data_IF_992612095622
#
_entry.id   IF_992612095622
#
_cell.length_a   1.000
_cell.length_b   1.000
_cell.length_c   1.000
_cell.angle_alpha   90.00
_cell.angle_beta   90.00
_cell.angle_gamma   90.00
#
_symmetry.space_group_name_H-M   'P 1'
#
loop_
_entity.id
_entity.type
_entity.pdbx_description
1 polymer ?
#
# COMPACT_ATOMS: atom_id res chain seq x y z
N UNK A 1 20.55 2.20 22.58
CA UNK A 1 22.14 1.05 23.36
C UNK A 1 22.91 1.05 21.98
N UNK A 2 23.85 1.15 22.06
CA UNK A 2 24.91 1.24 20.92
C UNK A 2 25.37 2.30 19.59
N UNK A 3 25.12 3.47 20.19
CA UNK A 3 25.18 4.58 19.69
C UNK A 3 26.79 5.00 19.50
N UNK A 4 27.50 4.21 20.09
CA UNK A 4 28.93 4.20 19.88
C UNK A 4 29.84 3.56 19.07
N UNK A 5 28.26 2.51 19.07
CA UNK A 5 29.23 0.73 18.22
C UNK A 5 29.50 0.23 19.51
N UNK A 6 29.89 -1.26 19.07
CA UNK A 6 30.58 -2.48 19.77
C UNK A 6 30.37 -3.50 19.12
N UNK A 7 31.86 -4.53 19.26
CA UNK A 7 31.68 -5.70 18.64
C UNK A 7 31.16 -6.88 19.68
N UNK A 8 29.88 -7.27 19.12
CA UNK A 8 29.74 -8.67 19.33
C UNK A 8 30.45 -9.86 19.84
N UNK A 9 29.65 -11.17 20.60
CA UNK A 9 30.52 -11.90 20.86
C UNK A 9 31.08 -12.68 20.06
N UNK A 10 30.23 -12.52 18.23
CA UNK A 10 30.65 -13.12 17.02
C UNK A 10 31.65 -12.16 15.92
N UNK A 11 32.12 -11.52 17.11
CA UNK A 11 32.99 -10.68 16.61
C UNK A 11 32.93 -9.53 15.02
N UNK A 12 31.84 -9.33 15.28
CA UNK A 12 30.69 -8.52 14.21
C UNK A 12 30.68 -7.32 14.79
N UNK A 13 31.00 -5.93 14.41
CA UNK A 13 31.09 -4.38 15.05
C UNK A 13 29.58 -3.96 14.61
N UNK A 14 28.86 -3.84 15.61
CA UNK A 14 27.17 -3.10 15.52
C UNK A 14 27.28 -1.79 16.00
N UNK A 15 26.61 -1.15 15.16
CA UNK A 15 26.38 0.21 15.49
C UNK A 15 24.73 0.57 15.33
N UNK A 16 24.18 1.34 16.23
CA UNK A 16 22.62 1.79 15.79
C UNK A 16 22.44 3.16 15.64
N UNK A 17 22.18 3.79 14.62
CA UNK A 17 22.39 5.21 14.49
C UNK A 17 20.66 5.79 14.18
N UNK A 18 19.91 6.37 15.11
CA UNK A 18 19.13 7.04 14.36
C UNK A 18 18.71 8.13 14.31
N UNK A 19 18.02 8.90 13.33
CA UNK A 19 18.00 10.31 12.73
C UNK A 19 18.38 11.30 13.77
N UNK A 20 17.93 11.35 14.62
CA UNK A 20 18.44 12.51 15.30
C UNK A 20 19.89 12.28 16.07
N UNK A 21 20.25 10.79 15.87
CA UNK A 21 21.75 10.59 16.31
C UNK A 21 22.42 11.30 14.50
N UNK A 22 22.20 11.08 13.71
CA UNK A 22 22.44 11.11 12.15
C UNK A 22 22.69 12.95 12.29
N UNK A 23 21.23 13.58 12.84
CA UNK A 23 21.45 14.92 13.16
C UNK A 23 22.45 15.88 13.87
N UNK A 24 22.77 15.23 14.79
CA UNK A 24 23.43 15.78 15.62
C UNK A 24 25.29 15.36 15.77
N UNK A 25 25.27 14.15 14.44
CA UNK A 25 26.54 13.85 13.67
C UNK A 25 26.69 15.15 12.46
N UNK A 26 25.96 16.11 11.95
CA UNK A 26 25.66 16.98 11.33
C UNK A 26 25.65 16.76 9.91
N UNK A 27 24.50 15.49 10.16
CA UNK A 27 23.55 15.06 8.87
C UNK A 27 22.52 16.29 8.73
N UNK A 28 22.35 17.47 7.08
CA UNK A 28 21.24 17.99 7.27
C UNK A 28 20.34 17.51 5.77
N UNK A 29 20.65 16.56 5.80
CA UNK A 29 19.71 16.30 4.38
C UNK A 29 18.21 15.79 4.45
N UNK A 30 17.81 16.09 5.69
CA UNK A 30 16.10 15.78 5.80
C UNK A 30 15.76 16.70 7.12
N UNK A 31 14.48 17.05 7.36
CA UNK A 31 14.09 18.15 8.42
C UNK A 31 13.33 17.20 9.52
N UNK A 32 13.80 16.87 10.82
CA UNK A 32 13.05 15.69 11.42
C UNK A 32 11.29 16.52 11.78
N UNK A 33 11.01 17.78 11.88
CA UNK A 33 9.95 17.95 12.09
C UNK A 33 8.84 17.88 11.46
N UNK A 34 9.53 18.34 9.93
CA UNK A 34 8.48 17.95 8.86
C UNK A 34 8.42 15.96 8.90
N UNK A 35 9.35 15.13 8.92
CA UNK A 35 9.26 14.01 9.51
C UNK A 35 8.00 13.39 10.32
N UNK A 36 8.20 14.02 11.41
CA UNK A 36 6.66 14.10 12.04
C UNK A 36 5.60 14.75 12.18
N UNK A 37 5.75 15.50 11.47
CA UNK A 37 4.01 15.45 10.48
C UNK A 37 3.97 14.83 9.50
N UNK A 38 4.62 13.98 8.61
CA UNK A 38 4.54 13.47 7.67
C UNK A 38 4.49 11.67 8.01
N UNK A 39 4.66 11.50 8.96
CA UNK A 39 4.67 10.21 9.75
C UNK A 39 4.23 9.75 11.27
N UNK A 40 3.51 9.20 11.62
CA UNK A 40 2.58 8.70 12.55
C UNK A 40 3.80 8.10 14.01
N UNK A 41 3.85 8.56 14.87
CA UNK A 41 4.69 8.38 15.78
C UNK A 41 5.12 6.66 16.02
N UNK A 42 4.09 5.66 15.68
CA UNK A 42 4.77 4.28 15.78
C UNK A 42 5.04 4.04 14.39
N UNK A 43 5.34 4.73 13.60
CA UNK A 43 5.77 4.65 11.98
C UNK A 43 7.06 5.58 11.83
N UNK A 44 6.72 6.59 12.66
CA UNK A 44 8.40 7.27 13.05
C UNK A 44 9.45 6.76 13.27
N UNK A 45 9.11 6.04 15.09
CA UNK A 45 10.02 5.39 15.90
C UNK A 45 10.48 4.13 15.17
N UNK A 46 9.69 3.60 14.32
CA UNK A 46 10.37 2.20 13.76
C UNK A 46 11.23 2.52 12.49
N UNK A 47 11.02 3.48 11.41
CA UNK A 47 11.82 3.78 10.22
C UNK A 47 13.14 4.55 10.78
N UNK A 48 13.02 5.93 11.81
CA UNK A 48 13.83 6.68 12.17
C UNK A 48 14.51 6.52 13.70
N UNK A 49 13.93 5.94 14.70
CA UNK A 49 14.57 5.64 15.51
C UNK A 49 14.72 4.62 16.56
N UNK A 50 15.04 3.61 15.24
CA UNK A 50 15.12 2.13 15.06
C UNK A 50 14.87 1.52 16.41
N UNK A 51 13.26 1.57 16.48
CA UNK A 51 12.30 0.77 17.54
C UNK A 51 11.70 -0.23 16.68
N UNK A 52 12.47 -1.47 17.47
CA UNK A 52 11.42 -2.58 16.68
C UNK A 52 9.93 -2.42 17.02
N UNK A 53 9.34 -2.99 15.52
CA UNK A 53 7.77 -2.93 15.76
C UNK A 53 7.35 -4.27 16.32
N UNK A 54 6.49 -4.42 17.66
CA UNK A 54 5.86 -5.26 18.28
C UNK A 54 4.72 -5.32 16.99
N UNK A 55 4.66 -6.44 16.62
CA UNK A 55 3.20 -6.31 15.49
C UNK A 55 2.37 -7.80 15.83
N UNK A 56 2.23 -8.15 17.07
CA UNK A 56 1.21 -8.27 17.91
C UNK A 56 -0.10 -8.87 18.31
N UNK A 57 -0.39 -7.06 17.92
CA UNK A 57 -1.82 -6.72 17.48
C UNK A 57 -1.71 -6.72 15.65
N UNK A 58 -1.08 -6.66 14.80
CA UNK A 58 -1.00 -6.47 14.00
C UNK A 58 -2.09 -7.42 12.70
N UNK A 59 -2.57 -7.42 11.87
CA UNK A 59 -3.19 -8.02 10.97
C UNK A 59 -2.22 -8.72 10.21
N UNK A 60 -0.57 -8.02 9.83
CA UNK A 60 0.28 -8.61 8.93
C UNK A 60 1.23 -8.84 10.08
N UNK A 61 1.94 -10.29 9.73
CA UNK A 61 2.93 -10.20 10.38
C UNK A 61 4.29 -9.66 9.75
N UNK A 62 5.00 -8.70 10.64
CA UNK A 62 6.26 -8.09 9.80
C UNK A 62 7.78 -8.83 9.08
N UNK A 63 7.50 -9.87 9.37
CA UNK A 63 8.51 -10.94 8.69
C UNK A 63 8.43 -11.67 7.34
N UNK A 64 6.57 -11.51 6.93
CA UNK A 64 5.65 -12.16 5.69
C UNK A 64 6.43 -10.94 4.77
N UNK A 65 5.84 -10.21 5.28
CA UNK A 65 6.27 -8.68 4.47
C UNK A 65 7.48 -8.14 4.07
N UNK A 66 8.22 -8.17 5.14
CA UNK A 66 9.92 -8.85 4.45
C UNK A 66 10.26 -9.24 3.50
N UNK A 67 9.73 -10.49 3.54
CA UNK A 67 9.90 -11.74 2.75
C UNK A 67 9.28 -11.32 1.06
N UNK A 68 8.69 -10.52 0.97
CA UNK A 68 8.36 -10.03 -0.09
C UNK A 68 8.46 -8.62 -1.23
N UNK A 69 9.96 -8.60 0.22
CA UNK A 69 11.11 -7.23 -1.05
C UNK A 69 11.70 -8.26 -1.90
N UNK A 70 11.37 -7.46 -2.96
CA UNK A 70 13.25 -7.69 -3.85
C UNK A 70 14.10 -6.94 -4.54
N UNK A 71 14.90 -6.68 -5.28
CA UNK A 71 15.89 -5.99 -6.35
C UNK A 71 14.83 -5.80 -7.20
N UNK A 72 13.79 -4.77 -7.28
CA UNK A 72 13.19 -4.59 -8.82
C UNK A 72 13.82 -4.03 -9.87
N UNK A 73 14.87 -2.90 -9.85
CA UNK A 73 15.42 -2.49 -10.61
C UNK A 73 16.38 -4.06 -11.26
N UNK A 74 17.09 -4.80 -10.95
CA UNK A 74 17.21 -6.16 -11.23
C UNK A 74 16.36 -7.19 -11.60
N UNK A 75 15.82 -7.78 -10.93
CA UNK A 75 14.76 -8.64 -11.01
C UNK A 75 13.39 -8.12 -12.27
N UNK A 76 13.09 -6.69 -12.21
CA UNK A 76 12.13 -6.62 -13.49
C UNK A 76 12.41 -5.78 -14.42
N UNK A 77 13.25 -6.44 -15.25
CA UNK A 77 13.87 -6.52 -17.22
C UNK A 77 12.77 -5.70 -17.69
N UNK A 78 11.44 -6.50 -17.21
CA UNK A 78 10.36 -5.95 -18.19
C UNK A 78 9.37 -4.47 -17.70
N UNK A 79 10.02 -3.75 -16.51
CA UNK A 79 9.64 -2.61 -16.19
C UNK A 79 10.64 -1.52 -16.25
N UNK A 80 10.03 -0.34 -16.64
CA UNK A 80 11.06 0.83 -16.56
C UNK A 80 10.00 1.87 -16.05
N UNK A 81 10.07 3.06 -15.06
CA UNK A 81 9.28 3.85 -14.34
C UNK A 81 9.13 4.98 -15.66
N UNK A 82 10.49 5.06 -16.08
CA UNK A 82 10.59 6.47 -16.90
C UNK A 82 10.21 6.66 -18.10
N UNK A 83 9.66 5.16 -18.77
CA UNK A 83 9.09 5.10 -20.38
C UNK A 83 7.94 5.87 -19.99
N UNK A 84 7.67 5.71 -21.87
CA UNK A 84 6.13 6.64 -21.61
C UNK A 84 5.26 5.06 -21.81
N UNK A 85 5.42 4.61 -21.44
CA UNK A 85 4.69 2.68 -20.96
C UNK A 85 5.65 2.03 -20.45
N UNK A 86 5.63 2.40 -19.15
CA UNK A 86 6.42 1.93 -18.47
C UNK A 86 6.50 0.19 -17.86
N UNK A 87 5.34 -0.21 -17.93
CA UNK A 87 4.92 -1.87 -18.31
C UNK A 87 4.31 -2.20 -19.94
N UNK A 88 4.66 -1.50 -20.74
CA UNK A 88 4.35 -1.55 -21.90
C UNK A 88 2.50 -1.46 -22.07
N UNK A 89 2.46 -3.17 -22.90
CA UNK A 89 0.99 -2.97 -23.09
C UNK A 89 0.08 -4.06 -21.78
N UNK A 90 1.39 -4.66 -21.29
CA UNK A 90 0.35 -5.41 -19.95
C UNK A 90 -0.45 -4.82 -19.88
N UNK A 91 -1.53 -5.87 -18.90
CA UNK A 91 -2.43 -5.32 -17.81
C UNK A 91 -2.08 -4.87 -16.64
N UNK A 92 -2.12 -3.73 -16.33
CA UNK A 92 -2.28 -3.52 -14.66
C UNK A 92 -3.60 -3.22 -13.82
N UNK A 93 -3.52 -3.37 -12.59
CA UNK A 93 -4.53 -2.89 -12.19
C UNK A 93 -4.22 -2.38 -10.50
N UNK A 94 -4.77 -0.95 -10.77
CA UNK A 94 -4.67 -0.08 -9.52
C UNK A 94 -5.91 -0.39 -8.59
N UNK A 95 -5.71 0.54 -7.41
CA UNK A 95 -6.74 0.57 -6.11
C UNK A 95 -6.17 2.25 -5.55
N UNK A 96 -7.57 2.44 -5.22
CA UNK A 96 -7.40 3.86 -4.95
C UNK A 96 -8.12 4.07 -2.89
N UNK A 97 -7.41 4.72 -2.54
CA UNK A 97 -8.15 4.49 -1.24
C UNK A 97 -8.33 5.95 -1.00
N UNK A 98 -9.07 7.26 -0.83
CA UNK A 98 -9.10 8.43 -0.60
C UNK A 98 -9.11 8.63 0.70
N UNK A 99 -8.63 10.17 0.78
CA UNK A 99 -8.44 10.44 1.93
C UNK A 99 -10.02 10.77 2.61
N UNK A 100 -9.83 10.28 3.92
CA UNK A 100 -11.33 10.31 4.27
C UNK A 100 -11.48 11.28 5.46
N UNK A 101 -10.65 12.29 5.96
CA UNK A 101 -11.06 13.10 6.96
C UNK A 101 -9.99 14.72 6.18
N UNK A 102 -10.60 15.71 6.61
CA UNK A 102 -9.81 16.71 6.04
C UNK A 102 -9.03 17.40 6.91
N UNK A 103 -8.69 16.22 8.13
CA UNK A 103 -7.49 17.04 9.22
C UNK A 103 -6.37 15.85 9.12
N UNK A 104 -6.01 15.42 7.92
CA UNK A 104 -4.93 14.65 7.87
C UNK A 104 -4.66 12.79 7.61
N UNK A 105 -5.95 12.18 7.39
CA UNK A 105 -5.43 10.42 6.24
C UNK A 105 -5.24 11.09 4.89
N UNK A 106 -4.00 10.52 4.29
CA UNK A 106 -3.44 10.48 3.19
C UNK A 106 -4.25 9.61 2.13
N UNK A 107 -4.79 9.95 0.96
CA UNK A 107 -5.12 9.02 -0.13
C UNK A 107 -3.82 8.80 -0.53
N UNK A 108 -3.97 7.46 -1.41
CA UNK A 108 -3.20 6.98 -1.73
C UNK A 108 -3.53 5.95 -2.96
N UNK A 109 -2.40 6.05 -4.30
CA UNK A 109 -3.22 4.68 -5.57
C UNK A 109 -1.47 4.10 -5.15
N UNK A 110 -2.03 2.85 -5.33
CA UNK A 110 -1.20 1.95 -5.58
C UNK A 110 -1.55 1.18 -7.24
N UNK A 111 -0.18 0.85 -8.00
CA UNK A 111 -0.58 -0.01 -9.51
C UNK A 111 0.47 -0.99 -9.42
N UNK A 112 -0.36 -2.08 -9.75
CA UNK A 112 -0.06 -3.73 -9.62
C UNK A 112 0.37 -4.58 -10.85
N UNK A 113 0.91 -4.71 -11.13
CA UNK A 113 0.92 -5.81 -12.42
C UNK A 113 0.46 -7.46 -11.65
N UNK A 114 -0.90 -7.75 -11.78
CA UNK A 114 -0.99 -9.03 -11.67
C UNK A 114 -0.18 -10.43 -12.59
N UNK A 115 -0.05 -11.41 -11.37
CA UNK A 115 0.50 -12.81 -11.62
C UNK A 115 0.26 -12.88 -13.30
N UNK A 116 0.92 -13.24 -14.13
CA UNK A 116 0.73 -13.86 -15.48
C UNK A 116 0.31 -15.35 -16.05
N UNK A 117 0.79 -15.91 -14.58
CA UNK A 117 0.09 -17.25 -13.94
C UNK A 117 -0.32 -17.54 -12.89
N UNK A 118 -1.18 -18.56 -12.86
CA UNK A 118 -1.95 -19.05 -10.96
C UNK A 118 -1.02 -19.55 -10.72
N UNK A 119 -1.11 -19.37 -9.57
CA UNK A 119 -0.48 -18.84 -8.26
C UNK A 119 1.01 -17.94 -8.31
N UNK A 120 1.30 -17.33 -9.41
CA UNK A 120 2.21 -16.34 -9.65
C UNK A 120 2.26 -14.87 -8.55
N UNK A 121 3.16 -14.05 -8.44
CA UNK A 121 3.17 -12.58 -7.87
C UNK A 121 2.57 -11.51 -8.19
N UNK A 122 2.08 -11.13 -7.21
CA UNK A 122 1.82 -9.66 -7.74
C UNK A 122 2.86 -8.69 -7.86
N UNK A 123 3.10 -7.69 -8.38
CA UNK A 123 4.23 -6.73 -8.55
C UNK A 123 3.72 -5.15 -8.18
N UNK A 124 3.53 -4.86 -7.05
CA UNK A 124 3.79 -3.40 -6.87
C UNK A 124 4.39 -2.31 -7.72
N UNK A 125 4.15 -2.09 -8.86
CA UNK A 125 4.95 -1.22 -9.93
C UNK A 125 5.12 0.04 -8.97
N UNK A 126 4.32 0.60 -8.62
CA UNK A 126 4.34 2.19 -8.31
C UNK A 126 3.43 2.37 -7.36
N UNK A 127 3.56 3.45 -6.38
CA UNK A 127 2.81 3.81 -4.80
C UNK A 127 3.17 4.98 -5.44
N UNK A 128 2.30 5.80 -4.67
CA UNK A 128 1.84 7.51 -4.77
C UNK A 128 0.76 7.92 -3.52
N UNK A 129 1.09 7.99 -2.30
CA UNK A 129 0.84 8.64 -1.34
C UNK A 129 0.35 10.36 -1.90
N UNK A 130 -0.83 10.35 -1.42
CA UNK A 130 -1.78 12.12 -1.89
C UNK A 130 -2.31 12.65 -0.55
N UNK A 131 -1.27 13.91 -0.74
CA UNK A 131 -1.77 14.44 0.54
C UNK A 131 -2.39 16.38 0.45
N UNK A 132 -3.25 16.49 0.84
CA UNK A 132 -3.54 18.09 0.53
C UNK A 132 -4.32 18.25 -0.83
N UNK A 133 -4.67 17.65 -1.35
CA UNK A 133 -5.54 17.13 -2.92
C UNK A 133 -7.10 17.22 -2.60
N UNK A 134 -7.55 18.22 -3.56
CA UNK A 134 -9.38 18.08 -3.36
C UNK A 134 -9.80 16.63 -4.22
N UNK A 135 -10.76 16.16 -4.37
CA UNK A 135 -11.29 14.86 -4.95
C UNK A 135 -11.04 15.26 -6.66
N UNK A 136 -11.36 16.48 -6.99
CA UNK A 136 -10.96 17.10 -8.50
C UNK A 136 -9.50 16.33 -9.19
N UNK A 137 -8.75 17.01 -8.24
CA UNK A 137 -7.00 17.13 -8.17
C UNK A 137 -7.10 15.70 -8.25
N UNK A 138 -7.58 14.93 -7.14
CA UNK A 138 -6.97 13.58 -6.81
C UNK A 138 -7.51 12.53 -7.86
N UNK A 139 -8.29 12.54 -8.26
CA UNK A 139 -9.38 11.79 -9.93
C UNK A 139 -8.35 12.18 -11.09
N UNK A 140 -7.82 13.33 -11.29
CA UNK A 140 -6.67 13.96 -12.12
C UNK A 140 -5.67 13.84 -12.41
N UNK A 141 -4.94 13.09 -10.65
CA UNK A 141 -3.73 12.45 -10.67
C UNK A 141 -3.65 11.19 -11.00
N UNK A 142 -4.29 10.47 -10.73
CA UNK A 142 -4.95 9.06 -10.67
C UNK A 142 -5.34 8.65 -12.49
N UNK A 143 -5.80 9.64 -13.14
CA UNK A 143 -6.20 9.48 -14.60
C UNK A 143 -5.01 9.73 -15.26
N UNK A 144 -4.07 10.56 -14.99
CA UNK A 144 -2.81 11.29 -15.49
C UNK A 144 -1.73 9.95 -15.36
N UNK A 145 -1.52 9.34 -13.81
CA UNK A 145 -0.87 8.09 -13.65
C UNK A 145 -1.46 6.92 -14.80
N UNK A 146 -2.55 6.57 -14.65
CA UNK A 146 -3.15 5.19 -15.35
C UNK A 146 -3.06 5.63 -16.64
N UNK A 147 -2.86 6.60 -17.37
CA UNK A 147 -2.97 7.01 -18.70
C UNK A 147 -2.02 6.24 -20.05
N UNK A 148 -0.52 6.19 -18.72
CA UNK A 148 0.81 5.84 -19.23
C UNK A 148 0.58 4.11 -19.27
N UNK A 149 -0.22 3.17 -18.52
CA UNK A 149 -0.63 2.17 -18.49
C UNK A 149 -1.81 1.59 -18.87
N UNK A 150 -1.68 0.15 -19.56
CA UNK A 150 -3.07 -0.53 -19.85
C UNK A 150 -3.75 -0.82 -18.82
N UNK A 151 -4.71 -0.45 -17.68
CA UNK A 151 -5.00 -0.55 -16.78
C UNK A 151 -6.50 -0.91 -16.86
N UNK A 152 -6.62 -2.19 -16.63
CA UNK A 152 -7.80 -3.00 -16.86
C UNK A 152 -9.11 -3.63 -15.58
N UNK A 153 -8.38 -3.33 -14.66
CA UNK A 153 -9.00 -2.83 -13.17
C UNK A 153 -7.91 -2.04 -12.31
N UNK A 154 -9.93 -1.04 -11.34
CA UNK A 154 -9.32 -0.15 -10.72
C UNK A 154 -9.95 0.00 -9.60
N UNK A 155 -10.24 -0.44 -8.54
CA UNK A 155 -10.74 -0.58 -7.18
C UNK A 155 -10.49 0.96 -6.61
N UNK A 156 -12.18 1.74 -6.43
CA UNK A 156 -11.59 2.80 -5.94
C UNK A 156 -13.31 2.58 -4.29
N UNK A 157 -12.43 2.40 -3.21
CA UNK A 157 -13.04 3.70 -2.25
C UNK A 157 -13.91 4.36 -2.20
N UNK A 158 -15.31 4.11 -2.30
CA UNK A 158 -16.30 5.18 -2.84
C UNK A 158 -17.15 5.62 -1.45
N UNK A 159 -16.22 5.43 -0.35
CA UNK A 159 -16.71 5.99 1.06
C UNK A 159 -16.39 8.00 0.85
N UNK A 160 -16.95 8.59 1.40
CA UNK A 160 -17.04 9.83 1.72
C UNK A 160 -16.64 10.61 0.51
N UNK A 161 -15.67 11.20 0.28
CA UNK A 161 -14.93 11.98 -0.45
C UNK A 161 -14.38 11.28 -1.67
N UNK A 162 -14.30 9.87 -1.51
CA UNK A 162 -14.07 8.60 -3.23
C UNK A 162 -15.21 8.90 -3.98
N UNK A 163 -16.43 8.64 -2.92
CA UNK A 163 -17.54 8.93 -4.05
C UNK A 163 -17.55 9.85 -5.32
N UNK A 164 -16.63 11.40 -4.77
CA UNK A 164 -16.61 12.00 -5.96
C UNK A 164 -15.72 11.79 -6.90
N UNK A 165 -14.44 10.67 -6.56
CA UNK A 165 -13.74 10.66 -7.64
C UNK A 165 -14.22 9.19 -8.19
N UNK A 166 -14.77 8.45 -7.18
CA UNK A 166 -15.49 7.62 -8.82
C UNK A 166 -16.71 7.87 -9.93
N UNK A 167 -17.11 8.78 -9.14
CA UNK A 167 -18.23 9.30 -10.48
C UNK A 167 -17.30 10.07 -11.47
N UNK A 168 -15.74 10.90 -10.92
CA UNK A 168 -15.05 11.69 -12.54
C UNK A 168 -14.38 10.41 -12.91
N UNK A 169 -13.97 9.24 -12.32
CA UNK A 169 -13.05 8.07 -13.37
C UNK A 169 -13.97 7.12 -13.66
N UNK A 170 -15.40 7.00 -13.59
CA UNK A 170 -15.76 5.71 -14.21
C UNK A 170 -16.63 6.43 -15.23
N UNK A 171 -16.42 7.34 -16.01
CA UNK A 171 -17.01 8.29 -16.91
C UNK A 171 -16.26 7.76 -17.98
N UNK A 172 -16.70 7.15 -19.24
CA UNK A 172 -15.89 6.78 -20.44
C UNK A 172 -14.90 7.92 -21.28
N UNK A 173 -15.12 9.20 -21.35
CA UNK A 173 -13.92 10.10 -21.20
C UNK A 173 -12.65 9.95 -20.27
N UNK A 174 -12.72 9.39 -19.14
CA UNK A 174 -12.29 9.21 -17.93
C UNK A 174 -10.71 8.10 -18.80
N UNK A 175 -11.06 7.06 -19.70
CA UNK A 175 -10.06 6.48 -20.52
C UNK A 175 -9.75 5.05 -20.03
N UNK A 176 -10.45 5.15 -18.53
CA UNK A 176 -9.60 4.17 -17.60
C UNK A 176 -10.70 2.82 -17.99
N UNK A 177 -10.49 1.58 -17.99
CA UNK A 177 -10.92 0.42 -17.93
C UNK A 177 -11.28 0.38 -16.63
N UNK A 178 -12.91 -0.83 -16.48
CA UNK A 178 -12.79 -1.71 -14.86
C UNK A 178 -12.64 -0.78 -14.30
N UNK A 179 -13.20 0.45 -14.20
CA UNK A 179 -13.60 1.25 -12.58
C UNK A 179 -14.60 0.35 -11.65
N UNK A 180 -13.98 0.21 -10.84
CA UNK A 180 -15.40 -0.45 -9.69
C UNK A 180 -14.76 0.21 -8.64
N UNK A 181 -16.60 -0.03 -8.23
CA UNK A 181 -16.95 0.78 -6.80
C UNK A 181 -16.52 -0.30 -5.39
N UNK A 182 -15.78 0.59 -4.22
CA UNK A 182 -15.92 -0.82 -3.47
C UNK A 182 -16.69 0.22 -2.29
N UNK A 183 -18.04 -0.54 -1.72
CA UNK A 183 -17.98 0.20 -0.59
C UNK A 183 -17.91 -1.04 0.70
N UNK A 184 -17.39 -0.10 1.60
CA UNK A 184 -17.46 -0.82 2.54
C UNK A 184 -17.94 -1.33 4.11
N UNK A 185 -18.03 -2.58 3.95
CA UNK A 185 -18.87 -2.71 5.06
C UNK A 185 -17.79 -3.62 5.93
N UNK A 186 -17.73 -4.15 7.12
CA UNK A 186 -17.35 -4.82 7.75
C UNK A 186 -16.68 -6.16 7.08
N UNK A 187 -17.88 -6.72 6.53
CA UNK A 187 -17.28 -8.19 5.80
C UNK A 187 -16.77 -8.13 4.84
N UNK A 188 -16.78 -6.71 4.32
CA UNK A 188 -16.26 -6.91 2.91
C UNK A 188 -14.61 -6.09 3.32
N UNK A 189 -13.85 -5.66 4.41
CA UNK A 189 -12.90 -5.20 4.90
C UNK A 189 -12.28 -6.43 5.53
N UNK A 190 -12.83 -7.20 6.11
CA UNK A 190 -12.37 -8.72 6.69
C UNK A 190 -12.00 -9.80 5.92
N UNK A 191 -12.73 -9.53 4.50
CA UNK A 191 -12.21 -10.29 3.07
C UNK A 191 -11.30 -9.52 2.55
N UNK A 192 -10.82 -8.64 2.46
CA UNK A 192 -10.24 -7.94 2.01
C UNK A 192 -8.58 -8.23 2.75
N UNK A 193 -8.63 -7.97 3.74
CA UNK A 193 -7.14 -9.10 4.68
C UNK A 193 -7.04 -9.91 4.61
N UNK A 194 -8.23 -10.99 4.93
CA UNK A 194 -8.22 -12.49 4.72
C UNK A 194 -7.08 -12.56 3.37
N UNK A 195 -7.86 -12.67 2.09
CA UNK A 195 -6.96 -12.38 0.72
C UNK A 195 -5.69 -12.24 0.60
N UNK A 196 -5.37 -10.90 1.37
CA UNK A 196 -3.82 -10.07 1.82
C UNK A 196 -3.21 -11.02 2.20
N UNK A 197 -3.51 -11.46 3.27
CA UNK A 197 -2.84 -12.27 4.39
C UNK A 197 -2.33 -13.93 3.53
N UNK A 198 -3.89 -14.20 2.57
CA UNK A 198 -3.22 -15.04 1.38
C UNK A 198 -2.37 -14.99 0.44
N UNK A 199 -1.98 -13.89 0.39
CA UNK A 199 -1.06 -13.58 -0.95
C UNK A 199 -0.07 -13.31 -0.11
N UNK A 200 0.25 -12.70 1.06
CA UNK A 200 1.78 -12.24 1.59
C UNK A 200 2.05 -13.49 2.30
N UNK A 201 1.63 -14.21 3.02
CA UNK A 201 2.12 -15.24 3.68
C UNK A 201 2.44 -16.59 2.99
N UNK A 202 1.91 -16.21 1.68
CA UNK A 202 2.67 -17.34 0.37
C UNK A 202 3.51 -16.73 -0.56
N UNK A 203 3.99 -15.34 0.01
CA UNK A 203 5.07 -14.72 -1.06
C UNK A 203 4.84 -14.88 -2.69
N UNK A 204 3.45 -14.13 -2.36
CA UNK A 204 2.94 -13.83 -3.77
C UNK A 204 2.72 -12.56 -4.08
N UNK A 205 3.30 -11.71 -3.14
CA UNK A 205 3.34 -10.11 -3.58
C UNK A 205 4.94 -9.61 -3.32
N UNK A 206 4.83 -9.30 -4.53
CA UNK A 206 6.98 -7.96 -4.94
C UNK A 206 6.48 -7.20 -4.81
N UNK A 207 7.34 -6.19 -4.32
CA UNK A 207 8.03 -4.98 -4.05
C UNK A 207 9.34 -4.75 -3.78
N UNK A 208 9.65 -3.30 -4.25
CA UNK A 208 11.20 -2.95 -4.01
C UNK A 208 11.06 -3.10 -2.44
N UNK A 209 12.76 -3.50 -2.09
CA UNK A 209 12.74 -3.75 -0.72
C UNK A 209 12.97 -2.38 0.18
N UNK A 210 13.58 -1.73 -0.86
CA UNK A 210 13.36 -0.15 -0.03
C UNK A 210 12.30 0.73 0.08
N UNK A 211 10.77 -0.08 0.10
CA UNK A 211 9.51 0.35 0.22
C UNK A 211 9.27 -0.05 1.29
N UNK A 212 10.00 0.21 2.91
CA UNK A 212 9.12 0.42 4.39
C UNK A 212 8.27 0.78 4.28
N UNK A 213 7.68 1.91 4.20
CA UNK A 213 6.60 2.57 3.68
C UNK A 213 5.25 1.50 3.97
N UNK A 214 5.68 0.68 2.44
CA UNK A 214 4.63 -0.66 2.47
C UNK A 214 4.47 -0.96 3.69
N UNK A 215 5.55 -1.82 3.88
CA UNK A 215 5.53 -2.51 5.16
C UNK A 215 4.84 -2.09 6.69
N UNK A 216 5.50 -0.45 6.67
CA UNK A 216 4.79 0.54 7.90
C UNK A 216 2.73 0.10 7.86
N UNK A 217 2.66 0.69 6.43
CA UNK A 217 1.36 0.55 6.56
C UNK A 217 0.37 -0.73 6.35
N UNK A 218 1.11 -1.77 6.61
CA UNK A 218 0.62 -2.77 6.75
C UNK A 218 0.31 -3.06 7.69
N UNK A 219 1.45 -3.04 8.65
CA UNK A 219 1.77 -3.53 10.22
C UNK A 219 1.08 -2.77 11.10
N UNK A 220 0.58 -0.98 10.78
CA UNK A 220 -0.67 0.01 11.37
C UNK A 220 -1.87 -0.67 11.31
N UNK A 221 -2.55 -1.60 10.51
CA UNK A 221 -3.46 -2.37 10.66
C UNK A 221 -3.58 -3.20 11.63
N UNK A 222 -4.27 -2.87 13.17
CA UNK A 222 -4.47 -3.36 14.42
C UNK A 222 -5.85 -3.93 14.37
N UNK A 223 -6.02 -5.27 14.59
CA UNK A 223 -7.11 -6.38 15.11
C UNK A 223 -7.27 -5.57 16.16
N UNK A 224 -9.00 -5.04 16.28
CA UNK A 224 -9.56 -4.32 17.36
C UNK A 224 -11.37 -5.25 17.44
N UNK A 225 -11.86 -4.95 18.65
CA UNK A 225 -13.38 -5.60 18.59
C UNK A 225 -13.84 -4.49 18.56
N UNK A 226 -15.18 -4.78 17.94
CA UNK A 226 -16.04 -3.71 17.66
C UNK A 226 -16.63 -3.43 18.76
N UNK A 227 -17.45 -2.00 18.93
CA UNK A 227 -17.69 -1.16 20.35
C UNK A 227 -19.14 -2.61 21.01
N UNK A 228 -19.37 -3.23 19.98
CA UNK A 228 -20.32 -4.36 20.81
C UNK A 228 -19.93 -5.50 21.23
N UNK A 229 -18.32 -6.07 21.34
CA UNK A 229 -17.84 -6.73 21.39
C UNK A 229 -17.86 -7.84 20.84
N UNK A 230 -18.89 -7.95 19.72
CA UNK A 230 -19.12 -9.39 19.42
C UNK A 230 -18.37 -9.77 18.13
N UNK A 231 -17.63 -9.10 17.39
CA UNK A 231 -17.41 -9.13 16.15
C UNK A 231 -15.88 -8.28 15.84
N UNK A 232 -14.85 -8.56 15.36
CA UNK A 232 -13.63 -8.56 15.25
C UNK A 232 -13.66 -7.81 14.00
N UNK A 233 -13.28 -6.53 13.84
CA UNK A 233 -12.86 -5.43 12.84
C UNK A 233 -11.01 -4.79 12.92
N UNK A 234 -10.75 -4.36 12.13
CA UNK A 234 -9.90 -4.06 12.14
C UNK A 234 -9.65 -2.22 11.81
N UNK A 235 -8.47 -1.62 12.35
CA UNK A 235 -8.29 -0.32 12.41
C UNK A 235 -6.98 -0.04 12.34
N UNK A 236 -6.71 0.86 10.93
CA UNK A 236 -5.90 1.85 11.58
C UNK A 236 -5.91 2.39 12.36
N UNK A 237 -5.21 3.23 13.17
CA UNK A 237 -5.95 4.13 14.07
C UNK A 237 -5.84 5.52 13.39
N UNK A 238 -6.68 6.13 13.62
CA UNK A 238 -7.41 7.33 13.18
C UNK A 238 -7.04 8.54 13.94
N UNK A 239 -6.04 8.92 15.15
CA UNK A 239 -5.52 9.88 15.36
C UNK A 239 -4.37 10.04 14.54
N UNK A 240 -3.70 11.95 14.48
CA UNK A 240 -2.78 11.98 14.33
C UNK A 240 -1.32 11.51 14.69
N UNK A 241 -1.86 10.78 15.65
CA UNK A 241 -0.50 9.54 16.47
C UNK A 241 -0.53 8.58 15.92
N UNK A 242 -1.95 7.66 15.08
CA UNK A 242 -1.57 6.84 14.63
C UNK A 242 -1.16 6.15 13.18
N UNK A 243 -0.24 5.71 12.64
CA UNK A 243 0.56 5.32 11.11
C UNK A 243 -0.82 4.96 9.90
N UNK A 244 -0.58 5.96 8.79
CA UNK A 244 -0.97 5.81 7.68
C UNK A 244 -1.09 4.56 6.97
N UNK A 245 -2.25 3.48 7.05
CA UNK A 245 -2.67 2.60 6.41
C UNK A 245 -3.63 2.73 4.69
N UNK A 246 -3.62 3.54 4.06
CA UNK A 246 -3.87 4.23 3.30
C UNK A 246 -3.29 3.10 2.21
N UNK A 247 -2.00 3.30 2.07
CA UNK A 247 -1.22 2.83 1.12
C UNK A 247 -1.62 1.25 0.79
N UNK A 248 -1.54 0.66 2.38
CA UNK A 248 -1.81 -0.96 2.68
C UNK A 248 -3.91 -1.37 2.00
N UNK A 249 -4.52 -0.18 2.45
CA UNK A 249 -6.24 -0.13 1.48
C UNK A 249 -5.72 -0.28 0.38
N UNK A 250 -5.05 0.78 -0.45
CA UNK A 250 -5.09 0.67 -1.34
C UNK A 250 -4.17 -0.50 -2.53
N UNK A 251 -3.67 -1.08 -1.68
CA UNK A 251 -3.10 -2.14 -2.41
C UNK A 251 -4.06 -3.67 -2.03
N UNK A 252 -4.55 -3.51 -1.18
CA UNK A 252 -5.58 -4.90 -0.88
C UNK A 252 -7.00 -4.61 -1.48
N UNK A 253 -7.19 -3.06 -2.27
CA UNK A 253 -8.09 -3.11 -3.14
C UNK A 253 -8.10 -3.63 -4.94
N UNK A 254 -6.49 -4.21 -4.94
CA UNK A 254 -6.25 -4.45 -6.30
C UNK A 254 -6.02 -5.80 -5.80
N UNK A 255 -5.50 -6.53 -4.77
CA UNK A 255 -5.63 -7.81 -4.46
C UNK A 255 -7.21 -8.96 -3.93
N UNK A 256 -8.02 -7.62 -3.85
CA UNK A 256 -9.16 -7.83 -3.68
C UNK A 256 -10.10 -8.63 -4.96
N UNK A 257 -9.13 -8.08 -5.93
CA UNK A 257 -9.88 -8.79 -7.94
C UNK A 257 -9.35 -9.87 -7.64
N UNK A 258 -8.32 -10.37 -6.93
CA UNK A 258 -8.26 -11.96 -7.53
C UNK A 258 -9.23 -12.39 -6.66
N UNK A 259 -9.93 -13.62 -7.91
CA UNK A 259 -10.98 -14.75 -7.30
C UNK A 259 -10.03 -15.71 -5.72
N UNK A 260 -11.14 -16.36 -5.11
CA UNK A 260 -10.28 -16.95 -4.18
C UNK A 260 -9.74 -18.13 -4.05
N UNK A 261 -10.33 -18.85 -5.23
CA UNK A 261 -9.32 -20.13 -6.31
C UNK A 261 -8.38 -19.66 -7.01
N UNK A 262 -7.79 -18.43 -7.13
CA UNK A 262 -7.50 -17.84 -8.10
C UNK A 262 -7.56 -18.06 -9.51
N UNK A 263 -8.77 -18.52 -9.77
CA UNK A 263 -9.11 -18.66 -11.41
C UNK A 263 -9.23 -17.66 -11.61
N UNK A 264 -9.46 -17.32 -13.13
CA UNK A 264 -9.93 -15.87 -14.22
C UNK A 264 -11.92 -15.98 -13.36
N UNK A 265 -12.07 -15.43 -13.32
CA UNK A 265 -13.22 -14.86 -12.87
C UNK A 265 -14.37 -15.16 -14.44
N UNK A 266 -15.24 -15.97 -14.68
CA UNK A 266 -15.55 -16.07 -15.79
C UNK A 266 -16.48 -15.42 -16.92
N UNK A 267 -15.49 -15.10 -17.82
CA UNK A 267 -16.04 -14.13 -18.47
C UNK A 267 -17.21 -14.29 -19.42
N UNK A 268 -18.65 -14.18 -18.68
CA UNK A 268 -19.86 -14.21 -19.36
C UNK A 268 -19.67 -13.42 -20.86
N UNK A 269 -19.67 -14.66 -21.35
CA UNK A 269 -20.16 -14.11 -22.79
C UNK A 269 -21.64 -14.59 -23.21
N UNK A 270 -22.40 -13.90 -23.32
CA UNK A 270 -23.64 -14.08 -23.93
C UNK A 270 -24.12 -14.04 -25.45
N UNK A 271 -23.87 -14.99 -25.88
CA UNK A 271 -24.03 -15.01 -27.38
C UNK A 271 -25.16 -15.02 -27.23
N UNK A 272 -25.58 -13.84 -28.18
CA UNK A 272 -27.13 -13.58 -28.53
C UNK A 272 -27.15 -14.56 -30.15
N UNK A 273 -27.46 -15.38 -29.60
CA UNK A 273 -28.36 -16.07 -30.97
C UNK A 273 -29.04 -14.96 -32.23
#
# INVERSE_FOLDING_TARGET
>A
ALKNGAQGPDRIWRHIVTITDAEAAGCDLFDIDELRDEYAPDEFANLFDCDFVDDSLSAFRFNDLIKCGCDSMEDWTDFNPEAARPYGERPVWAGYDPQNSENGDNASLSIMAPPLVQGGAFRLLERHPLRGLDFEQQATFVKGMLSRYNCTFLGIDASGVGAGVYQLLAKPDAGIKGVTKIEYSLEVKAMMIMKAQNVISRGRMAFDASWLDVVSSFVSIKKTLTTSGRNVTFKAGRGGDDGHADLAWSIMHVLNNEPLDGREAPKSTMEIL
#
